data_IF_223013225106
#
_entry.id   IF_223013225106
#
_cell.length_a   1.000
_cell.length_b   1.000
_cell.length_c   1.000
_cell.angle_alpha   90.00
_cell.angle_beta   90.00
_cell.angle_gamma   90.00
#
_symmetry.space_group_name_H-M   'P 1'
#
loop_
_entity.id
_entity.type
_entity.pdbx_description
1 polymer ?
#
# COMPACT_ATOMS: atom_id res chain seq x y z
N UNK A 1 -2.91 41.89 -38.34
CA UNK A 1 -3.04 42.21 -36.48
C UNK A 1 -4.18 41.26 -36.13
N UNK A 2 -3.56 40.94 -35.01
CA UNK A 2 -4.72 39.40 -33.52
C UNK A 2 -4.22 38.05 -34.60
N UNK A 3 -3.07 37.59 -34.02
CA UNK A 3 -2.43 36.31 -33.59
C UNK A 3 -2.35 36.58 -31.75
N UNK A 4 -2.84 36.78 -30.94
CA UNK A 4 -3.18 36.21 -29.79
C UNK A 4 -4.59 35.74 -29.64
N UNK A 5 -5.43 34.76 -29.51
CA UNK A 5 -5.24 33.86 -27.76
C UNK A 5 -5.83 32.75 -28.17
N UNK A 6 -5.07 31.53 -27.64
CA UNK A 6 -5.84 30.56 -27.22
C UNK A 6 -4.67 29.35 -27.06
N UNK A 7 -3.86 29.11 -26.41
CA UNK A 7 -3.29 28.55 -26.11
C UNK A 7 -2.55 28.38 -24.66
N UNK A 8 -3.93 27.91 -23.59
CA UNK A 8 -4.12 28.17 -22.73
C UNK A 8 -3.91 26.68 -22.08
N UNK A 9 -2.28 26.22 -22.23
CA UNK A 9 -1.42 25.24 -21.46
C UNK A 9 -2.38 25.03 -20.45
N UNK A 10 -3.72 23.84 -20.18
CA UNK A 10 -4.23 23.19 -19.58
C UNK A 10 -3.22 21.79 -19.85
N UNK A 11 -1.88 22.15 -18.71
CA UNK A 11 -1.01 20.56 -18.61
C UNK A 11 -1.62 20.64 -17.11
N UNK A 12 -2.57 20.68 -16.73
CA UNK A 12 -2.47 19.99 -15.49
C UNK A 12 -1.80 18.54 -15.13
N UNK A 13 -0.25 18.69 -15.30
CA UNK A 13 0.64 17.59 -14.28
C UNK A 13 -0.02 17.13 -13.76
N UNK A 14 -1.05 16.40 -13.73
CA UNK A 14 -1.89 14.89 -12.78
C UNK A 14 -0.77 14.30 -12.37
N UNK A 15 -0.49 15.03 -10.90
CA UNK A 15 0.93 14.62 -9.70
C UNK A 15 -0.09 13.26 -9.51
N UNK A 16 0.42 12.08 -10.45
CA UNK A 16 -0.09 10.53 -9.97
C UNK A 16 0.93 10.51 -8.52
N UNK A 17 0.67 10.45 -7.31
CA UNK A 17 1.35 9.89 -5.96
C UNK A 17 1.52 8.81 -6.39
N UNK A 18 2.76 8.28 -7.06
CA UNK A 18 3.82 7.25 -7.20
C UNK A 18 4.41 7.09 -5.95
N UNK A 19 4.25 5.40 -5.53
CA UNK A 19 4.94 5.53 -4.45
C UNK A 19 7.10 5.78 -4.41
N UNK A 20 7.18 6.43 -3.91
CA UNK A 20 8.66 6.02 -3.78
C UNK A 20 9.34 5.43 -3.36
N UNK A 21 10.81 5.31 -3.45
CA UNK A 21 11.13 4.36 -3.26
C UNK A 21 11.87 4.53 -1.68
N UNK A 22 11.76 5.31 -0.90
CA UNK A 22 11.86 5.85 0.62
C UNK A 22 10.51 4.83 1.56
N UNK A 23 9.23 5.63 0.52
CA UNK A 23 7.74 5.31 1.12
C UNK A 23 8.12 3.28 1.13
N UNK A 24 8.43 2.92 0.05
CA UNK A 24 8.42 1.06 -0.02
C UNK A 24 9.26 0.61 1.07
N UNK A 25 11.18 1.23 0.96
CA UNK A 25 11.47 0.77 1.91
C UNK A 25 11.18 0.85 3.68
N UNK A 26 10.52 2.20 3.77
CA UNK A 26 9.99 2.31 5.64
C UNK A 26 8.82 1.49 5.25
N UNK A 27 8.30 1.29 4.61
CA UNK A 27 7.08 -0.11 4.67
C UNK A 27 7.26 -1.01 4.77
N UNK A 28 8.15 -1.77 4.34
CA UNK A 28 8.77 -2.92 4.19
C UNK A 28 10.46 -3.50 5.30
N UNK A 29 10.37 -2.47 5.73
CA UNK A 29 11.85 -2.34 6.95
C UNK A 29 12.07 -2.03 8.36
N UNK A 30 11.64 -0.50 7.66
CA UNK A 30 11.77 0.64 8.32
C UNK A 30 10.22 0.32 9.76
N UNK A 31 9.22 0.03 8.78
CA UNK A 31 7.65 0.14 10.53
C UNK A 31 7.58 -0.76 11.49
N UNK A 32 8.44 -2.34 10.90
CA UNK A 32 8.52 -2.85 11.95
C UNK A 32 9.77 -2.17 13.14
N UNK A 33 10.44 -1.87 12.66
CA UNK A 33 11.66 -1.12 13.53
C UNK A 33 10.94 -0.26 14.47
N UNK A 34 10.69 0.65 13.94
CA UNK A 34 9.47 1.54 14.18
C UNK A 34 8.58 1.59 15.58
N UNK A 35 7.81 0.16 14.96
CA UNK A 35 6.67 -0.03 16.31
C UNK A 35 7.57 -1.01 16.94
N UNK A 36 8.27 -1.28 17.20
CA UNK A 36 9.53 -2.43 17.60
C UNK A 36 9.84 -1.45 18.77
N UNK A 37 10.55 -0.59 18.62
CA UNK A 37 11.24 0.80 19.59
C UNK A 37 9.97 1.59 20.49
N UNK A 38 8.85 1.68 19.32
CA UNK A 38 7.45 2.39 20.21
C UNK A 38 7.77 3.94 20.02
N UNK A 39 8.31 3.84 18.94
CA UNK A 39 8.61 5.07 18.12
C UNK A 39 7.29 5.93 17.01
N UNK A 40 7.14 6.78 16.87
CA UNK A 40 6.29 7.82 15.87
C UNK A 40 6.45 7.41 14.82
N UNK A 41 5.56 7.23 14.24
CA UNK A 41 5.84 7.04 12.38
C UNK A 41 6.39 8.19 11.11
N UNK A 42 6.41 7.22 10.48
CA UNK A 42 7.60 8.40 9.62
C UNK A 42 6.54 9.84 9.80
N UNK A 43 7.51 10.86 10.11
CA UNK A 43 7.13 12.15 10.24
C UNK A 43 6.30 12.81 8.44
N UNK A 44 4.79 13.35 8.85
CA UNK A 44 4.08 14.07 7.67
C UNK A 44 3.84 12.26 6.89
N UNK A 45 3.39 11.36 7.60
CA UNK A 45 2.73 9.98 7.19
C UNK A 45 1.38 9.64 8.13
N UNK A 46 0.14 9.67 7.82
CA UNK A 46 -0.53 8.70 8.44
C UNK A 46 -0.60 7.26 8.20
N UNK A 47 -1.26 6.33 8.93
CA UNK A 47 -1.64 4.98 8.41
C UNK A 47 -3.22 4.76 8.34
N UNK A 48 -3.90 4.97 8.13
CA UNK A 48 -5.59 4.23 8.39
C UNK A 48 -5.68 2.62 7.82
N UNK A 49 -6.42 2.22 8.74
CA UNK A 49 -7.17 0.94 7.82
C UNK A 49 -7.79 1.06 6.93
N UNK A 50 -7.63 -0.17 6.05
CA UNK A 50 -8.45 -0.09 4.99
C UNK A 50 -9.33 -1.36 4.84
N UNK A 51 -9.13 -2.21 5.41
CA UNK A 51 -9.58 -3.65 5.68
C UNK A 51 -8.43 -4.64 7.27
N UNK A 52 -9.55 -5.08 7.25
CA UNK A 52 -8.52 -6.52 8.38
C UNK A 52 -9.37 -7.94 7.49
N UNK A 53 -9.00 -8.87 7.23
CA UNK A 53 -8.99 -10.17 7.21
C UNK A 53 -8.53 -11.19 8.06
N UNK A 54 -9.19 -11.73 8.67
CA UNK A 54 -8.43 -12.87 9.94
C UNK A 54 -9.35 -14.56 9.74
N UNK A 55 -8.15 -15.48 9.46
CA UNK A 55 -9.15 -16.71 9.56
C UNK A 55 -8.32 -17.53 10.73
N UNK A 56 -8.39 -18.91 10.19
CA UNK A 56 -7.90 -19.71 11.88
C UNK A 56 -6.30 -20.14 11.84
N UNK A 57 -5.75 -19.50 10.15
CA UNK A 57 -4.44 -19.67 9.99
C UNK A 57 -3.75 -18.44 10.10
N UNK A 58 -4.36 -17.56 9.39
CA UNK A 58 -4.02 -16.33 8.30
C UNK A 58 -4.37 -15.05 9.12
N UNK A 59 -3.43 -13.79 9.71
CA UNK A 59 -3.96 -12.18 9.91
C UNK A 59 -3.54 -11.37 8.86
N UNK A 60 -4.24 -10.71 7.76
CA UNK A 60 -3.90 -9.48 7.44
C UNK A 60 -4.24 -7.91 7.72
N UNK A 61 -3.60 -7.41 8.02
CA UNK A 61 -3.99 -6.48 8.43
C UNK A 61 -3.39 -4.71 7.04
N UNK A 62 -5.05 -4.50 6.14
CA UNK A 62 -4.28 -3.38 5.07
C UNK A 62 -4.22 -2.07 5.71
N UNK A 63 -3.66 -1.04 5.49
CA UNK A 63 -3.78 0.24 5.67
C UNK A 63 -3.07 1.20 4.70
N UNK A 64 -3.43 2.24 4.43
CA UNK A 64 -3.28 3.69 3.36
C UNK A 64 -1.91 3.89 4.52
N UNK A 65 -0.90 4.25 3.61
CA UNK A 65 0.13 4.80 4.43
C UNK A 65 -0.51 6.66 2.85
N UNK A 66 -0.35 7.40 3.81
CA UNK A 66 -0.82 8.62 3.36
C UNK A 66 0.17 9.67 3.69
N UNK A 67 0.22 10.32 2.90
CA UNK A 67 1.13 11.38 2.77
C UNK A 67 0.22 13.23 3.60
N UNK A 68 0.77 13.74 4.51
CA UNK A 68 -0.30 14.19 5.19
C UNK A 68 -0.43 15.65 5.05
N UNK A 69 0.43 15.88 4.48
CA UNK A 69 0.53 17.59 3.35
C UNK A 69 0.24 17.47 1.95
N UNK A 70 0.34 16.18 1.12
CA UNK A 70 -0.91 16.45 -0.12
C UNK A 70 -1.52 15.55 -0.09
N UNK A 71 -2.68 14.92 1.44
CA UNK A 71 -3.51 14.00 1.49
C UNK A 71 -3.39 12.72 0.57
N UNK A 72 -2.37 12.28 -0.01
CA UNK A 72 -2.56 11.32 -1.01
C UNK A 72 -1.75 10.11 -0.61
N UNK A 73 -2.65 9.37 -0.93
CA UNK A 73 -2.05 7.91 -0.48
C UNK A 73 -1.03 7.74 -1.53
N UNK A 74 0.07 7.32 -0.89
CA UNK A 74 1.77 6.81 -1.33
C UNK A 74 1.62 5.11 -1.58
N UNK A 75 0.58 4.22 -1.16
CA UNK A 75 0.62 2.80 -1.21
C UNK A 75 -0.17 2.07 0.28
N UNK A 76 -0.65 0.86 -0.24
CA UNK A 76 -0.90 0.20 0.94
C UNK A 76 -0.27 -0.86 1.51
N UNK A 77 0.23 -0.66 2.73
CA UNK A 77 0.95 -1.40 3.80
C UNK A 77 0.10 -2.89 3.80
N UNK A 78 0.60 -3.90 4.26
CA UNK A 78 -0.06 -5.18 4.40
C UNK A 78 1.28 -5.93 5.66
N UNK A 79 0.36 -6.19 6.97
CA UNK A 79 1.04 -6.94 7.73
C UNK A 79 0.49 -7.96 7.76
N UNK A 80 1.33 -9.15 7.21
CA UNK A 80 0.73 -10.63 7.32
C UNK A 80 1.18 -11.51 8.32
N UNK A 81 0.16 -12.25 9.22
CA UNK A 81 0.63 -12.73 9.91
C UNK A 81 0.37 -14.12 10.20
N UNK A 82 1.20 -15.21 9.90
CA UNK A 82 1.00 -16.78 9.91
C UNK A 82 0.71 -16.91 11.17
N UNK A 83 -0.60 -17.57 12.04
CA UNK A 83 -0.95 -18.22 12.56
C UNK A 83 -0.15 -19.00 13.47
N UNK A 84 -0.33 -20.12 12.73
CA UNK A 84 0.29 -21.22 12.85
C UNK A 84 1.94 -21.59 13.74
N UNK A 85 2.95 -20.73 12.76
CA UNK A 85 4.27 -20.14 12.44
C UNK A 85 4.91 -19.36 13.19
N UNK A 86 3.62 -17.79 13.70
CA UNK A 86 4.14 -16.91 14.22
C UNK A 86 5.04 -15.94 13.46
N UNK A 87 4.86 -16.05 11.93
CA UNK A 87 5.99 -15.47 11.30
C UNK A 87 5.15 -14.04 10.62
N UNK A 88 5.59 -12.95 11.18
CA UNK A 88 5.25 -11.35 10.49
C UNK A 88 5.77 -10.95 9.60
N UNK A 89 5.07 -10.84 8.30
CA UNK A 89 5.54 -9.87 6.98
C UNK A 89 4.94 -8.63 6.98
N UNK A 90 5.92 -8.17 6.60
CA UNK A 90 5.57 -6.32 6.22
C UNK A 90 5.56 -6.18 4.18
N UNK A 91 4.60 -6.27 4.08
CA UNK A 91 4.91 -6.10 2.71
C UNK A 91 4.39 -4.45 2.14
N UNK A 92 4.79 -3.79 0.95
CA UNK A 92 3.57 -2.64 0.63
C UNK A 92 3.35 -2.92 -0.85
N UNK A 93 2.09 -2.75 -1.14
CA UNK A 93 1.36 -2.81 -2.66
C UNK A 93 1.95 -1.19 -2.92
N UNK A 94 2.81 -1.17 -3.90
CA UNK A 94 2.50 0.03 -4.60
C UNK A 94 2.05 0.48 -5.88
N UNK A 95 2.07 1.72 -5.72
CA UNK A 95 1.15 2.80 -6.74
C UNK A 95 2.43 3.44 -7.62
N UNK A 96 1.85 2.98 -9.07
CA UNK A 96 2.31 3.62 -10.26
C UNK A 96 3.91 3.30 -10.41
N UNK A 97 4.33 2.23 -9.91
CA UNK A 97 5.53 2.24 -9.83
C UNK A 97 6.19 0.98 -10.31
N UNK A 98 6.30 0.63 -11.73
CA UNK A 98 6.88 -0.82 -12.08
C UNK A 98 7.88 -1.64 -11.58
N UNK A 99 8.60 -1.05 -11.46
CA UNK A 99 9.68 -1.76 -10.04
C UNK A 99 9.91 -1.78 -8.71
N UNK A 100 8.91 -1.23 -8.58
CA UNK A 100 8.20 -1.29 -7.22
C UNK A 100 7.44 -2.65 -7.15
N UNK A 101 6.17 -2.67 -8.36
CA UNK A 101 5.18 -3.56 -8.37
C UNK A 101 6.50 -4.88 -8.23
N UNK A 102 7.51 -4.91 -9.40
CA UNK A 102 8.08 -6.21 -9.76
C UNK A 102 9.03 -6.55 -8.08
N UNK A 103 9.23 -5.55 -7.33
CA UNK A 103 9.84 -6.55 -5.79
C UNK A 103 8.52 -6.59 -5.46
N UNK A 104 7.15 -5.70 -5.11
CA UNK A 104 5.85 -6.68 -4.19
C UNK A 104 5.89 -8.01 -4.90
N UNK A 105 5.92 -8.27 -6.48
CA UNK A 105 5.45 -9.69 -6.94
C UNK A 105 6.75 -10.60 -6.73
N UNK A 106 8.04 -10.10 -6.56
CA UNK A 106 8.88 -10.84 -5.85
C UNK A 106 8.54 -11.65 -4.34
N UNK A 107 8.33 -10.87 -3.66
CA UNK A 107 7.91 -10.75 -2.60
C UNK A 107 6.78 -11.93 -1.99
N UNK A 108 5.58 -11.52 -3.03
CA UNK A 108 4.64 -12.66 -3.26
C UNK A 108 4.92 -13.87 -3.62
N UNK A 109 5.99 -14.11 -4.39
CA UNK A 109 6.43 -15.17 -5.27
C UNK A 109 7.58 -16.21 -4.01
N UNK A 110 7.73 -15.46 -2.91
CA UNK A 110 8.61 -16.51 -1.62
C UNK A 110 7.58 -16.98 -0.59
N UNK A 111 6.16 -16.50 -0.87
CA UNK A 111 4.76 -17.27 -0.29
C UNK A 111 4.73 -18.80 -0.85
N UNK A 112 4.19 -19.59 0.45
CA UNK A 112 3.79 -20.70 -0.08
C UNK A 112 2.21 -20.77 -0.37
N UNK A 113 1.57 -21.92 -1.55
CA UNK A 113 0.82 -21.70 -2.17
C UNK A 113 -0.89 -21.37 -0.94
N UNK A 114 -0.65 -22.07 0.14
CA UNK A 114 -1.74 -21.97 1.31
C UNK A 114 -1.96 -20.10 1.91
N UNK A 115 -0.52 -19.49 1.93
CA UNK A 115 -0.62 -18.27 2.46
C UNK A 115 -1.27 -17.80 1.83
N UNK A 116 -0.22 -17.79 0.33
CA UNK A 116 -0.59 -17.15 -0.92
C UNK A 116 -2.50 -16.80 -1.78
N UNK A 117 -2.80 -18.77 -1.19
CA UNK A 117 -4.61 -18.44 -1.65
C UNK A 117 -5.41 -17.22 -0.56
N UNK A 118 -5.02 -17.35 0.78
CA UNK A 118 -5.44 -16.86 1.88
C UNK A 118 -5.68 -15.30 1.72
N UNK A 119 -4.34 -15.10 1.14
CA UNK A 119 -3.76 -13.39 0.51
C UNK A 119 -4.80 -12.97 -0.31
N UNK A 120 -4.81 -13.05 -1.50
CA UNK A 120 -5.67 -13.53 -2.73
C UNK A 120 -7.22 -13.38 -2.39
N UNK A 121 -7.65 -14.32 -1.64
CA UNK A 121 -9.00 -14.80 -1.00
C UNK A 121 -9.43 -12.74 -0.64
N UNK A 122 -8.23 -12.34 0.37
CA UNK A 122 -8.49 -11.38 1.74
C UNK A 122 -8.63 -9.58 0.31
N UNK A 123 -7.30 -9.68 -0.81
CA UNK A 123 -7.76 -9.18 -2.01
C UNK A 123 -9.28 -8.80 -2.43
N UNK A 124 -9.46 -9.88 -2.77
CA UNK A 124 -10.74 -10.34 -3.58
C UNK A 124 -11.91 -9.55 -2.66
N UNK A 125 -11.83 -9.72 -1.30
CA UNK A 125 -12.89 -9.12 -0.43
C UNK A 125 -12.95 -7.67 -0.49
N UNK A 126 -11.73 -7.05 -0.49
CA UNK A 126 -11.45 -5.64 -0.59
C UNK A 126 -11.88 -5.19 -1.73
N UNK A 127 -11.41 -5.42 -2.74
CA UNK A 127 -12.06 -5.37 -3.95
C UNK A 127 -13.88 -5.30 -4.26
N UNK A 128 -14.46 -6.30 -3.48
CA UNK A 128 -15.87 -6.39 -3.57
C UNK A 128 -16.83 -5.55 -2.58
N UNK A 129 -15.82 -4.82 -1.10
CA UNK A 129 -16.69 -3.96 0.10
C UNK A 129 -16.23 -2.40 -1.02
N UNK A 130 -15.03 -2.67 -1.84
CA UNK A 130 -14.89 -1.14 -2.20
C UNK A 130 -15.71 -0.80 -3.27
N UNK A 131 -16.38 -1.82 -3.95
CA UNK A 131 -17.51 -1.74 -5.13
C UNK A 131 -18.92 -1.49 -4.57
N UNK A 132 -19.05 -1.83 -3.01
CA UNK A 132 -20.46 -1.89 -2.69
C UNK A 132 -20.71 -0.45 -2.14
N UNK A 133 -19.16 0.34 -1.40
CA UNK A 133 -19.38 1.20 -1.21
C UNK A 133 -19.37 2.63 -1.50
N UNK A 134 -19.61 2.17 -3.08
CA UNK A 134 -19.24 3.52 -4.30
C UNK A 134 -20.41 3.54 -5.19
N UNK A 135 -21.89 2.67 -4.28
CA UNK A 135 -23.21 3.30 -4.59
C UNK A 135 -23.83 4.09 -3.28
#
# INVERSE_FOLDING_TARGET
MKKITLLLLLTFSLSYSQTTVEEYNYVTKGYAETISKGLDLKKGYSLTEVYHYTDSNYDFLFQSLTNDRTKKTSCIMVIAHSLGWGNRYYLCIPIGDSQLEEKYKYQLNLWDAPILSAYSLALSQILTYSLMSAE
#
